data_IF_093335125428
#
_entry.id   IF_093335125428
#
_cell.length_a   1.000
_cell.length_b   1.000
_cell.length_c   1.000
_cell.angle_alpha   90.00
_cell.angle_beta   90.00
_cell.angle_gamma   90.00
#
_symmetry.space_group_name_H-M   'P 1'
#
loop_
_entity.id
_entity.type
_entity.pdbx_description
1 polymer ?
#
# COMPACT_ATOMS: atom_id res chain seq x y z
N UNK A 1 -8.05 8.36 13.86
CA UNK A 1 -6.66 7.76 13.11
C UNK A 1 -6.46 6.07 13.54
N UNK A 2 -6.60 5.41 11.74
CA UNK A 2 -6.01 3.91 11.94
C UNK A 2 -4.58 3.46 11.55
N UNK A 3 -4.74 2.37 12.31
CA UNK A 3 -3.10 2.13 12.12
C UNK A 3 -3.02 0.75 11.28
N UNK A 4 -2.63 0.67 10.18
CA UNK A 4 -2.60 -0.99 9.15
C UNK A 4 -1.15 -1.26 9.11
N UNK A 5 -1.15 -2.84 9.64
CA UNK A 5 0.17 -3.31 9.22
C UNK A 5 0.43 -3.88 8.13
N UNK A 6 1.19 -3.48 7.20
CA UNK A 6 1.65 -4.12 5.76
C UNK A 6 2.81 -5.45 6.23
N UNK A 7 2.97 -6.54 6.05
CA UNK A 7 4.38 -7.29 5.65
C UNK A 7 4.91 -7.00 4.22
N UNK A 8 6.14 -6.79 4.10
CA UNK A 8 7.45 -6.39 2.91
C UNK A 8 8.12 -7.64 3.43
N UNK A 9 9.09 -7.14 1.95
CA UNK A 9 9.57 -8.20 1.65
C UNK A 9 11.07 -6.98 1.65
N UNK A 10 11.11 -5.75 1.32
CA UNK A 10 11.88 -4.61 1.68
C UNK A 10 11.35 -3.73 1.87
N UNK A 11 11.80 -3.23 3.09
CA UNK A 11 11.16 -1.87 3.39
C UNK A 11 11.40 -0.92 2.47
N UNK A 12 12.96 -0.49 1.58
CA UNK A 12 13.13 0.56 1.31
C UNK A 12 12.59 0.75 0.00
N UNK A 13 12.35 -0.64 -0.57
CA UNK A 13 11.39 -0.61 -2.22
C UNK A 13 9.62 -0.20 -1.49
N UNK A 14 9.34 -0.61 -0.42
CA UNK A 14 7.90 -0.32 0.09
C UNK A 14 7.95 1.29 -0.12
N UNK A 15 9.37 2.00 0.86
CA UNK A 15 8.96 3.66 1.29
C UNK A 15 8.88 4.09 -0.38
N UNK A 16 9.69 3.92 -1.46
CA UNK A 16 9.81 4.46 -2.45
C UNK A 16 8.54 4.25 -3.09
N UNK A 17 7.80 3.37 -2.88
CA UNK A 17 6.51 3.18 -3.54
C UNK A 17 5.51 4.49 -2.32
N UNK A 18 5.15 3.98 -1.43
CA UNK A 18 4.63 4.98 -0.26
C UNK A 18 4.93 5.87 -0.15
N UNK A 19 5.86 6.43 -0.32
CA UNK A 19 6.38 7.54 0.11
C UNK A 19 6.53 8.95 -1.45
N UNK A 20 7.24 8.13 -2.18
CA UNK A 20 7.16 8.13 -3.59
C UNK A 20 6.59 8.42 -4.55
N UNK A 21 5.14 7.64 -4.77
CA UNK A 21 4.50 7.44 -5.93
C UNK A 21 3.28 7.77 -4.89
N UNK A 22 3.16 7.29 -3.86
CA UNK A 22 1.51 7.24 -3.21
C UNK A 22 1.08 8.71 -2.62
N UNK A 23 2.57 9.42 -2.02
CA UNK A 23 2.16 10.64 -1.43
C UNK A 23 2.38 10.28 -0.16
N UNK A 24 2.81 9.14 0.79
CA UNK A 24 2.81 9.03 2.43
C UNK A 24 4.02 10.24 2.50
N UNK A 25 4.06 10.33 3.99
CA UNK A 25 4.98 11.12 4.58
C UNK A 25 5.84 10.06 5.35
N UNK A 26 7.18 9.82 5.94
CA UNK A 26 7.72 8.83 6.72
C UNK A 26 7.70 9.45 8.00
N UNK A 27 7.27 8.77 9.04
CA UNK A 27 7.02 9.49 10.39
C UNK A 27 7.84 8.92 11.13
N UNK A 28 8.38 7.80 10.73
CA UNK A 28 9.56 7.08 11.52
C UNK A 28 10.13 5.97 10.92
N UNK A 29 11.62 5.52 10.82
CA UNK A 29 12.26 4.49 10.88
C UNK A 29 13.18 3.95 11.78
N UNK A 30 13.02 2.28 12.19
CA UNK A 30 13.73 1.75 13.29
C UNK A 30 14.70 0.50 12.59
N UNK A 31 15.57 1.26 12.07
CA UNK A 31 16.55 0.57 11.43
C UNK A 31 16.25 -0.15 9.76
N UNK A 32 16.83 -1.20 9.39
CA UNK A 32 16.37 -1.94 8.08
C UNK A 32 14.69 -2.13 7.73
N UNK A 33 14.29 -3.13 8.98
CA UNK A 33 13.40 -3.98 8.66
C UNK A 33 12.04 -3.22 9.01
N UNK A 34 11.77 -1.98 9.68
CA UNK A 34 10.89 -1.15 9.92
C UNK A 34 10.31 0.01 9.36
N UNK A 35 9.34 0.39 9.21
CA UNK A 35 9.02 1.87 8.42
C UNK A 35 7.47 2.36 9.29
N UNK A 36 7.58 3.13 9.64
CA UNK A 36 5.86 3.84 9.64
C UNK A 36 6.01 5.19 8.49
N UNK A 37 4.52 5.24 7.98
CA UNK A 37 4.62 6.23 6.85
C UNK A 37 2.85 6.48 7.42
N UNK A 38 2.66 7.76 6.75
CA UNK A 38 0.93 8.54 7.10
C UNK A 38 0.20 9.25 5.99
N UNK A 39 -0.29 8.69 5.54
CA UNK A 39 -1.73 9.47 4.52
C UNK A 39 -2.58 10.04 5.48
N UNK A 40 -2.67 11.52 5.25
CA UNK A 40 -4.07 11.60 6.04
C UNK A 40 -4.43 10.90 7.35
N UNK A 41 -5.34 10.21 7.98
CA UNK A 41 -5.54 10.06 9.18
C UNK A 41 -5.59 8.60 9.29
N UNK A 42 -4.58 7.76 7.89
CA UNK A 42 -4.11 6.61 7.95
C UNK A 42 -2.36 6.35 8.40
N UNK A 43 -2.09 5.15 9.67
CA UNK A 43 -0.39 5.18 9.64
C UNK A 43 -0.96 4.19 9.23
N UNK A 44 0.70 3.50 8.39
CA UNK A 44 0.67 2.23 7.64
C UNK A 44 2.21 1.99 8.47
N UNK A 45 1.98 0.76 9.19
CA UNK A 45 3.34 0.28 9.64
C UNK A 45 3.80 -1.10 8.57
N UNK A 46 5.05 -0.67 7.85
CA UNK A 46 5.76 -1.36 6.89
C UNK A 46 6.38 -2.68 8.06
N UNK A 47 6.62 -3.75 7.99
CA UNK A 47 6.84 -4.81 8.87
C UNK A 47 7.67 -5.83 7.79
N UNK A 48 9.28 -5.63 7.58
CA UNK A 48 9.75 -6.24 6.69
C UNK A 48 10.49 -7.92 7.53
N UNK A 49 11.27 -8.40 7.04
CA UNK A 49 11.62 -9.28 7.54
C UNK A 49 13.02 -9.11 8.79
N UNK A 50 12.68 -10.40 9.36
CA UNK A 50 13.51 -9.88 11.08
C UNK A 50 12.47 -8.55 12.02
N UNK A 51 10.92 -8.35 11.92
CA UNK A 51 10.55 -7.70 12.67
C UNK A 51 9.64 -9.00 13.44
N UNK A 52 9.01 -8.53 14.66
CA UNK A 52 7.88 -9.48 15.73
C UNK A 52 7.06 -9.57 14.48
N UNK A 53 6.44 -8.97 13.94
CA UNK A 53 5.36 -9.58 13.03
C UNK A 53 5.32 -10.28 11.76
N UNK A 54 6.80 -10.47 11.64
CA UNK A 54 6.75 -11.10 10.35
C UNK A 54 7.37 -12.98 10.96
N UNK A 55 7.08 -12.76 12.38
CA UNK A 55 7.85 -14.23 12.74
C UNK A 55 6.72 -15.31 12.87
N UNK A 56 6.99 -16.52 12.48
CA UNK A 56 6.30 -17.83 12.26
C UNK A 56 5.18 -17.90 13.54
N UNK A 57 4.25 -18.09 13.21
CA UNK A 57 3.15 -18.42 14.38
C UNK A 57 3.80 -20.08 14.77
N UNK A 58 2.45 -19.96 16.34
CA UNK A 58 3.12 -21.10 16.97
C UNK A 58 2.95 -22.54 15.79
N UNK A 59 1.99 -22.28 15.06
CA UNK A 59 1.61 -23.62 14.42
C UNK A 59 2.06 -23.95 12.97
N UNK A 60 3.67 -23.02 12.83
CA UNK A 60 4.71 -23.01 12.06
C UNK A 60 3.88 -21.69 10.33
N UNK A 61 2.86 -21.56 10.47
CA UNK A 61 2.38 -20.33 9.11
C UNK A 61 3.28 -19.50 9.35
N UNK A 62 3.57 -19.07 8.35
CA UNK A 62 4.21 -18.11 7.75
C UNK A 62 3.45 -16.74 7.71
N UNK A 63 3.40 -15.60 8.09
CA UNK A 63 3.22 -14.28 7.61
C UNK A 63 3.90 -13.60 6.61
N UNK A 64 3.04 -13.60 5.35
CA UNK A 64 3.48 -13.25 4.25
C UNK A 64 2.93 -12.05 3.44
N UNK A 65 3.27 -10.93 2.63
CA UNK A 65 2.61 -9.93 1.96
C UNK A 65 1.53 -10.73 1.17
N UNK A 66 0.65 -9.84 0.51
CA UNK A 66 -0.22 -10.25 -1.09
C UNK A 66 -2.02 -10.47 -0.16
N UNK A 67 -2.57 -11.26 -0.74
CA UNK A 67 -4.16 -11.14 -0.79
C UNK A 67 -4.91 -10.45 -1.07
N UNK A 68 -5.85 -10.35 -0.59
CA UNK A 68 -7.36 -9.21 -1.36
C UNK A 68 -7.80 -8.29 0.03
N UNK A 69 -7.35 -8.17 0.92
CA UNK A 69 -7.89 -7.53 1.70
C UNK A 69 -6.54 -5.78 1.45
N UNK A 70 -7.37 -5.01 1.79
CA UNK A 70 -6.58 -3.60 0.88
C UNK A 70 -6.78 -2.54 1.71
N UNK A 71 -5.79 -1.71 1.49
CA UNK A 71 -6.19 -0.08 1.71
C UNK A 71 -6.99 0.62 0.29
N UNK A 72 -7.84 1.70 0.68
CA UNK A 72 -8.54 2.25 -0.06
C UNK A 72 -8.22 3.93 0.06
N UNK A 73 -7.55 4.39 -0.66
CA UNK A 73 -6.65 5.95 -1.02
C UNK A 73 -7.76 6.44 -1.67
N UNK A 74 -8.21 7.56 -1.52
CA UNK A 74 -8.78 8.33 -1.70
C UNK A 74 -7.83 9.37 -3.32
N UNK A 75 -8.62 9.58 -4.36
CA UNK A 75 -7.58 9.92 -5.28
C UNK A 75 -8.36 11.30 -5.68
N UNK A 76 -8.10 12.47 -6.39
CA UNK A 76 -8.55 13.69 -6.70
C UNK A 76 -9.03 13.06 -8.24
N UNK A 77 -7.86 12.86 -9.02
CA UNK A 77 -7.95 12.17 -10.08
C UNK A 77 -7.41 11.07 -10.82
N UNK A 78 -8.15 9.71 -10.97
CA UNK A 78 -7.62 8.61 -10.86
C UNK A 78 -6.94 8.10 -11.98
N UNK A 79 -7.21 8.86 -13.42
CA UNK A 79 -6.70 8.83 -14.31
C UNK A 79 -5.34 9.10 -14.50
N UNK A 80 -4.70 10.22 -14.30
CA UNK A 80 -3.49 11.15 -13.86
C UNK A 80 -2.72 10.28 -12.67
N UNK A 81 -3.91 9.48 -11.73
CA UNK A 81 -2.82 8.52 -10.68
C UNK A 81 -2.20 7.53 -11.66
N UNK A 82 -2.88 6.75 -12.37
CA UNK A 82 -2.71 5.71 -13.11
C UNK A 82 -1.39 5.90 -14.05
N UNK A 83 -1.69 6.54 -14.88
CA UNK A 83 -0.42 7.22 -15.57
C UNK A 83 0.84 7.35 -14.96
N UNK A 84 0.73 8.02 -14.01
CA UNK A 84 2.06 8.45 -13.13
C UNK A 84 2.65 7.00 -11.94
N UNK A 85 1.76 5.89 -12.19
CA UNK A 85 1.98 4.95 -11.90
C UNK A 85 2.58 3.89 -12.75
N UNK A 86 1.69 3.71 -14.04
CA UNK A 86 2.42 2.98 -15.06
C UNK A 86 3.35 3.37 -15.32
N UNK A 87 3.98 5.10 -15.40
CA UNK A 87 5.54 5.18 -15.71
C UNK A 87 6.29 4.82 -14.44
N UNK A 88 6.37 4.76 -13.67
CA UNK A 88 6.93 4.13 -12.27
C UNK A 88 7.00 2.47 -12.30
N UNK A 89 6.32 2.02 -13.48
CA UNK A 89 6.49 0.64 -13.17
C UNK A 89 5.69 -0.06 -12.38
N UNK A 90 4.21 0.24 -12.03
CA UNK A 90 3.51 -0.38 -10.86
C UNK A 90 2.60 -1.70 -11.54
N UNK A 91 2.52 -2.31 -10.43
CA UNK A 91 1.69 -3.97 -11.27
C UNK A 91 0.58 -3.77 -10.89
N UNK A 92 -0.59 -3.38 -12.09
CA UNK A 92 -1.77 -3.70 -12.01
C UNK A 92 -2.73 -5.26 -12.08
N UNK A 93 -3.56 -4.90 -11.06
CA UNK A 93 -4.51 -6.07 -11.25
C UNK A 93 -5.60 -6.07 -11.97
N UNK A 94 -6.25 -4.81 -12.05
CA UNK A 94 -6.92 -4.96 -12.95
C UNK A 94 -7.10 -3.34 -13.43
N UNK A 95 -8.03 -3.22 -14.42
CA UNK A 95 -8.30 -2.11 -14.91
C UNK A 95 -9.29 -1.08 -14.83
N UNK A 96 -9.57 0.15 -14.50
CA UNK A 96 -10.50 1.24 -13.74
C UNK A 96 -11.87 0.37 -13.85
N UNK A 97 -12.15 0.32 -12.73
CA UNK A 97 -13.88 -0.14 -12.37
C UNK A 97 -14.65 1.45 -11.94
N UNK A 98 -15.82 1.00 -12.91
CA UNK A 98 -16.97 2.43 -12.44
C UNK A 98 -17.78 1.22 -11.52
N UNK A 99 -17.97 1.93 -10.43
CA UNK A 99 -19.24 1.56 -9.61
C UNK A 99 -20.24 3.05 -8.81
N UNK A 100 -20.79 2.65 -7.86
CA UNK A 100 -22.31 3.54 -8.04
C UNK A 100 -21.66 5.34 -7.02
N UNK A 101 -20.71 4.36 -6.45
CA UNK A 101 -19.44 5.53 -5.59
C UNK A 101 -18.53 6.45 -6.25
N UNK A 102 -18.25 5.84 -7.71
CA UNK A 102 -17.00 6.23 -8.43
C UNK A 102 -16.00 5.17 -8.73
N UNK A 103 -15.00 5.51 -9.25
CA UNK A 103 -13.96 4.61 -9.73
C UNK A 103 -12.87 4.14 -9.03
N UNK A 104 -12.35 3.14 -9.30
CA UNK A 104 -11.29 2.52 -8.39
C UNK A 104 -10.63 1.66 -9.49
N UNK A 105 -9.09 1.37 -9.05
CA UNK A 105 -8.15 0.33 -9.82
C UNK A 105 -7.23 -0.38 -8.78
N UNK A 106 -7.15 -1.34 -8.68
CA UNK A 106 -6.05 -1.95 -7.61
C UNK A 106 -5.00 -2.27 -8.23
N UNK A 107 -3.72 -1.95 -7.67
CA UNK A 107 -2.45 -1.93 -7.47
C UNK A 107 -1.90 -2.31 -6.91
N UNK A 108 -0.52 -3.22 -6.77
CA UNK A 108 0.47 -3.97 -6.03
C UNK A 108 1.21 -3.07 -5.63
N UNK A 109 1.84 -3.25 -4.19
CA UNK A 109 3.37 -2.44 -3.82
C UNK A 109 4.09 -3.43 -4.18
N UNK A 110 5.62 -2.99 -4.16
CA UNK A 110 6.75 -3.91 -4.79
C UNK A 110 6.79 -5.49 -3.78
N UNK A 111 5.81 -6.03 -2.98
CA UNK A 111 5.90 -6.67 -2.17
C UNK A 111 4.55 -7.77 -2.53
N UNK A 112 3.77 -7.48 -3.87
CA UNK A 112 2.31 -7.63 -3.87
C UNK A 112 1.77 -7.80 -3.19
N UNK A 113 1.31 -6.63 -2.14
CA UNK A 113 0.50 -6.00 -0.91
C UNK A 113 -0.63 -5.02 -2.09
N UNK A 114 -2.29 -5.47 -2.16
CA UNK A 114 -2.71 -4.35 -2.77
C UNK A 114 -2.86 -3.72 -2.21
N UNK A 115 -3.25 -2.49 -3.38
CA UNK A 115 -4.11 -1.02 -3.01
C UNK A 115 -4.75 -0.60 -3.56
N UNK A 116 -6.22 -0.02 -3.52
CA UNK A 116 -7.21 0.36 -4.26
C UNK A 116 -7.12 1.70 -4.01
N UNK A 117 -7.00 2.59 -5.44
CA UNK A 117 -7.07 3.67 -5.28
C UNK A 117 -8.66 4.12 -5.87
N UNK A 118 -9.13 5.18 -5.48
CA UNK A 118 -10.67 5.57 -5.51
C UNK A 118 -10.62 6.93 -5.84
N UNK A 119 -11.76 7.34 -6.99
CA UNK A 119 -12.12 8.43 -7.35
C UNK A 119 -13.17 8.53 -6.95
N UNK A 120 -14.09 9.00 -5.60
CA UNK A 120 -15.15 9.35 -5.82
C UNK A 120 -16.16 10.00 -6.81
N UNK A 121 -16.61 9.97 -6.81
CA UNK A 121 -18.06 10.56 -7.79
C UNK A 121 -18.55 11.83 -7.21
N UNK A 122 -18.20 12.82 -7.99
CA UNK A 122 -18.50 14.12 -7.34
C UNK A 122 -20.60 14.59 -7.89
N UNK A 123 -20.61 14.73 -7.03
CA UNK A 123 -21.99 15.00 -6.96
C UNK A 123 -22.43 16.60 -7.29
#
# INVERSE_FOLDING_TARGET
MANVRYLVNDVDAALAFYVGALGFELVERWGPPFAMVRRDDLTLWLSGPGTSAARPMPDGAQPVPGGWNRLVLAVADLDATIQSLRAAGTHFRNDAVSGPGGRQILVDDPSGNPVELFEPQDN
#
